data_IF_549049566855
#
_entry.id   IF_549049566855
#
_cell.length_a   1.000
_cell.length_b   1.000
_cell.length_c   1.000
_cell.angle_alpha   90.00
_cell.angle_beta   90.00
_cell.angle_gamma   90.00
#
_symmetry.space_group_name_H-M   'P 1'
#
loop_
_entity.id
_entity.type
_entity.pdbx_description
1 polymer ?
#
# COMPACT_ATOMS: atom_id res chain seq x y z
N UNK A 1 2.98 -3.95 23.33
CA UNK A 1 2.91 -3.46 22.42
C UNK A 1 4.11 -3.76 21.12
N UNK A 2 4.12 -3.62 20.04
CA UNK A 2 5.10 -4.34 18.83
C UNK A 2 6.16 -3.34 19.46
N UNK A 3 7.43 -4.18 19.00
CA UNK A 3 8.29 -3.53 19.39
C UNK A 3 8.45 -2.25 18.29
N UNK A 4 8.45 -2.32 16.95
CA UNK A 4 8.73 -1.72 16.06
C UNK A 4 7.30 -1.52 15.36
N UNK A 5 6.87 -0.21 14.57
CA UNK A 5 5.76 -0.10 13.77
C UNK A 5 6.57 0.30 12.24
N UNK A 6 6.47 -0.66 11.31
CA UNK A 6 6.81 -0.51 10.07
C UNK A 6 5.83 -0.45 8.87
N UNK A 7 5.41 0.46 8.31
CA UNK A 7 4.94 0.92 7.35
C UNK A 7 5.63 0.24 5.85
N UNK A 8 5.09 -0.04 5.10
CA UNK A 8 5.21 -0.70 3.92
C UNK A 8 4.77 0.22 2.41
N UNK A 9 5.41 0.75 1.44
CA UNK A 9 4.13 1.69 0.49
C UNK A 9 4.02 0.62 -0.67
N UNK A 10 3.40 1.11 -1.58
CA UNK A 10 2.95 0.49 -2.43
C UNK A 10 3.77 -0.61 -3.50
N UNK A 11 3.48 -1.57 -3.30
CA UNK A 11 4.51 -2.99 -4.24
C UNK A 11 3.96 -2.63 -5.60
N UNK A 12 2.95 -2.87 -6.49
CA UNK A 12 2.75 -3.06 -7.09
C UNK A 12 3.40 -4.44 -8.05
N UNK A 13 3.32 -5.65 -7.85
CA UNK A 13 4.06 -6.92 -8.59
C UNK A 13 5.65 -6.56 -8.62
N UNK A 14 6.08 -6.01 -7.64
CA UNK A 14 7.47 -5.69 -7.76
C UNK A 14 8.42 -6.57 -6.72
N UNK A 15 8.28 -7.93 -6.58
CA UNK A 15 8.17 -9.29 -5.47
C UNK A 15 10.18 -9.12 -5.16
N UNK A 16 10.81 -8.80 -6.23
CA UNK A 16 11.97 -8.66 -5.84
C UNK A 16 12.97 -7.54 -5.24
N UNK A 17 12.01 -6.25 -5.19
CA UNK A 17 12.00 -4.97 -4.45
C UNK A 17 11.77 -5.64 -2.88
N UNK A 18 10.28 -6.24 -2.72
CA UNK A 18 9.66 -6.94 -1.83
C UNK A 18 10.48 -7.51 -1.10
N UNK A 19 11.25 -8.74 -1.42
CA UNK A 19 12.04 -9.53 -1.03
C UNK A 19 13.15 -9.18 -0.17
N UNK A 20 13.81 -8.18 -1.05
CA UNK A 20 15.37 -7.29 -0.85
C UNK A 20 14.49 -6.15 0.37
N UNK A 21 13.76 -5.99 0.44
CA UNK A 21 13.47 -4.95 1.42
C UNK A 21 13.06 -5.48 2.52
N UNK A 22 12.48 -6.93 2.47
CA UNK A 22 12.17 -7.57 3.89
C UNK A 22 13.06 -8.23 4.78
N UNK A 23 14.51 -8.45 3.19
CA UNK A 23 16.03 -8.99 4.09
C UNK A 23 16.25 -7.55 4.69
N UNK A 24 16.65 -6.28 4.56
CA UNK A 24 17.08 -5.40 5.10
C UNK A 24 16.30 -5.16 6.18
N UNK A 25 14.92 -5.12 6.47
CA UNK A 25 14.20 -5.05 7.38
C UNK A 25 14.16 -6.29 9.08
N UNK A 26 14.83 -7.19 8.22
CA UNK A 26 14.63 -8.42 9.39
C UNK A 26 13.70 -8.50 10.38
N UNK A 27 12.12 -8.78 10.13
CA UNK A 27 11.26 -8.37 10.92
C UNK A 27 11.43 -9.89 11.82
N UNK A 28 10.92 -9.21 13.34
CA UNK A 28 11.07 -9.89 14.16
C UNK A 28 9.54 -10.19 14.21
N UNK A 29 9.32 -11.20 15.72
CA UNK A 29 8.30 -11.75 15.93
C UNK A 29 7.49 -10.56 16.42
N UNK A 30 7.80 -9.98 17.47
CA UNK A 30 7.09 -8.79 17.93
C UNK A 30 6.89 -7.41 17.09
N UNK A 31 7.51 -7.52 15.73
CA UNK A 31 6.51 -6.35 14.87
C UNK A 31 5.89 -6.35 14.56
N UNK A 32 4.96 -4.88 14.32
CA UNK A 32 3.61 -4.72 13.83
C UNK A 32 4.78 -4.39 12.18
N UNK A 33 4.37 -5.07 11.37
CA UNK A 33 4.20 -4.53 9.69
C UNK A 33 2.83 -4.53 9.32
N UNK A 34 2.64 -2.97 9.01
CA UNK A 34 1.84 -2.88 7.89
C UNK A 34 1.81 -2.68 6.31
N UNK A 35 1.07 -2.92 5.51
CA UNK A 35 1.30 -2.91 4.48
C UNK A 35 -0.06 -2.12 3.85
N UNK A 36 0.55 -0.83 2.71
CA UNK A 36 -0.68 0.17 2.22
C UNK A 36 -1.43 -0.33 1.18
N UNK A 37 -1.30 -1.25 0.70
CA UNK A 37 -1.65 -1.38 -0.14
C UNK A 37 -1.19 -1.85 -1.59
N UNK A 38 -2.38 -2.36 -2.95
CA UNK A 38 -1.30 -1.79 -4.24
C UNK A 38 -0.67 -3.26 -3.97
N UNK A 39 -0.68 -4.42 -3.82
CA UNK A 39 0.12 -5.52 -4.09
C UNK A 39 0.16 -6.05 -5.35
N UNK A 40 -0.52 -5.90 -6.48
CA UNK A 40 -0.91 -6.63 -7.73
C UNK A 40 -0.66 -5.05 -8.65
N UNK A 41 -0.57 -5.48 -9.98
CA UNK A 41 -0.63 -4.96 -11.04
C UNK A 41 0.79 -4.10 -11.27
N UNK A 42 1.10 -3.57 -12.28
CA UNK A 42 2.04 -3.06 -12.72
C UNK A 42 3.31 -3.79 -13.12
N UNK A 43 4.08 -4.31 -12.04
CA UNK A 43 5.38 -5.00 -12.16
C UNK A 43 4.79 -6.20 -12.55
N UNK A 44 6.05 -7.13 -12.46
CA UNK A 44 5.77 -8.39 -12.91
C UNK A 44 5.92 -9.75 -12.51
N UNK A 45 5.53 -9.00 -11.30
CA UNK A 45 5.20 -10.78 -10.52
C UNK A 45 4.29 -10.46 -9.02
N UNK A 46 2.82 -10.06 -9.70
CA UNK A 46 2.02 -9.65 -8.29
C UNK A 46 1.42 -11.19 -7.30
N UNK A 47 2.17 -12.52 -8.43
CA UNK A 47 1.44 -13.53 -7.25
C UNK A 47 2.82 -13.99 -6.29
N UNK A 48 4.04 -13.31 -6.87
CA UNK A 48 5.19 -13.43 -5.81
C UNK A 48 5.29 -12.64 -4.71
N UNK A 49 4.59 -11.19 -4.74
CA UNK A 49 4.29 -10.60 -3.76
C UNK A 49 3.15 -10.96 -2.61
N UNK A 50 2.06 -11.55 -2.99
CA UNK A 50 1.08 -12.17 -2.01
C UNK A 50 1.64 -13.37 -1.63
N UNK A 51 1.83 -14.27 -2.63
CA UNK A 51 3.29 -15.61 -1.70
C UNK A 51 4.24 -14.77 -0.77
N UNK A 52 5.05 -14.25 -0.65
CA UNK A 52 5.79 -13.10 0.35
C UNK A 52 4.86 -12.71 1.07
N UNK A 53 3.99 -11.94 1.19
CA UNK A 53 3.54 -11.12 2.18
C UNK A 53 2.86 -12.31 3.50
N UNK A 54 2.05 -13.95 2.42
CA UNK A 54 1.26 -14.94 3.32
C UNK A 54 2.12 -15.36 4.45
N UNK A 55 3.67 -15.64 3.39
CA UNK A 55 4.95 -15.98 4.38
C UNK A 55 5.16 -14.88 5.34
N UNK A 56 4.94 -13.80 5.35
CA UNK A 56 5.18 -12.43 6.27
C UNK A 56 4.58 -13.12 7.48
N UNK A 57 3.10 -13.19 7.25
CA UNK A 57 2.04 -13.57 8.74
C UNK A 57 2.75 -14.38 9.26
N UNK A 58 3.21 -15.50 9.49
CA UNK A 58 3.69 -16.73 9.82
C UNK A 58 5.15 -16.02 10.76
N UNK A 59 5.86 -14.92 10.15
CA UNK A 59 7.31 -14.60 10.77
C UNK A 59 6.66 -13.51 11.92
N UNK A 60 5.80 -12.34 11.67
CA UNK A 60 5.46 -11.27 12.84
C UNK A 60 4.10 -10.99 12.80
N UNK A 61 3.65 -9.99 13.52
CA UNK A 61 2.30 -9.44 13.04
C UNK A 61 2.16 -8.67 11.81
N UNK A 62 1.57 -8.83 10.90
CA UNK A 62 1.14 -8.35 9.45
C UNK A 62 -0.48 -7.72 9.39
N UNK A 63 -0.41 -6.34 8.68
CA UNK A 63 -1.64 -5.75 8.82
C UNK A 63 -1.44 -5.47 7.05
N UNK A 64 -2.48 -6.25 6.44
CA UNK A 64 -2.68 -5.33 5.26
C UNK A 64 -3.94 -4.61 5.17
N UNK A 65 -3.46 -2.93 4.64
CA UNK A 65 -4.51 -2.32 3.79
C UNK A 65 -5.12 -2.73 2.45
N UNK A 66 -6.32 -2.74 1.98
CA UNK A 66 -6.65 -3.05 0.70
C UNK A 66 -6.66 -1.71 0.08
N UNK A 67 -5.80 -1.95 -1.43
CA UNK A 67 -5.67 -0.53 -2.56
C UNK A 67 -6.72 -1.01 -3.40
N UNK A 68 -6.52 0.34 -4.20
CA UNK A 68 -7.71 0.67 -5.29
C UNK A 68 -7.05 -0.60 -6.29
N UNK A 69 -6.01 -0.95 -6.67
CA UNK A 69 -6.00 -2.09 -6.98
C UNK A 69 -6.28 -3.51 -7.10
N UNK A 70 -6.26 -3.58 -5.78
CA UNK A 70 -6.50 -5.21 -4.98
C UNK A 70 -8.39 -4.87 -4.91
N UNK A 71 -8.85 -4.23 -4.94
CA UNK A 71 -10.43 -3.90 -5.01
C UNK A 71 -10.90 -4.17 -5.93
N UNK A 72 -10.39 -3.72 -7.13
CA UNK A 72 -10.67 -3.98 -8.71
C UNK A 72 -10.80 -5.34 -9.18
N UNK A 73 -9.56 -5.70 -8.93
CA UNK A 73 -9.33 -7.49 -8.97
C UNK A 73 -10.82 -8.28 -8.19
N UNK A 74 -10.53 -7.73 -6.93
CA UNK A 74 -11.95 -8.49 -6.69
C UNK A 74 -13.24 -8.05 -6.61
N UNK A 75 -12.91 -7.37 -7.51
CA UNK A 75 -15.16 -6.61 -7.83
C UNK A 75 -14.88 -7.31 -9.52
N UNK A 76 -13.89 -7.68 -9.85
CA UNK A 76 -13.69 -7.77 -11.38
C UNK A 76 -14.16 -9.53 -11.44
N UNK A 77 -14.35 -9.98 -10.50
CA UNK A 77 -14.48 -11.33 -10.11
C UNK A 77 -15.94 -11.94 -9.92
N UNK A 78 -16.82 -11.14 -9.02
CA UNK A 78 -18.09 -11.15 -8.45
C UNK A 78 -18.70 -10.29 -9.70
N UNK A 79 -18.28 -9.66 -10.93
CA UNK A 79 -18.99 -9.40 -11.96
C UNK A 79 -19.66 -7.84 -11.53
N UNK A 80 -19.65 -6.82 -10.56
CA UNK A 80 -19.86 -6.12 -9.83
C UNK A 80 -19.58 -4.89 -10.65
N UNK A 81 -19.66 -3.89 -11.10
CA UNK A 81 -19.17 -3.12 -11.78
C UNK A 81 -18.20 -2.04 -11.09
N UNK A 82 -17.21 -1.51 -11.06
CA UNK A 82 -16.15 -0.84 -10.36
C UNK A 82 -16.73 0.64 -10.93
N UNK A 83 -17.51 1.28 -9.80
CA UNK A 83 -18.19 2.39 -9.29
C UNK A 83 -16.65 3.60 -8.89
N UNK A 84 -15.97 4.24 -10.00
CA UNK A 84 -15.34 4.38 -9.94
C UNK A 84 -15.62 6.46 -10.08
N UNK A 85 -16.17 6.88 -9.22
CA UNK A 85 -17.12 8.59 -9.57
C UNK A 85 -15.99 9.51 -9.79
N UNK A 86 -14.28 9.01 -9.69
CA UNK A 86 -12.92 9.49 -9.91
C UNK A 86 -12.52 8.97 -10.99
N UNK A 87 -12.90 8.31 -11.53
CA UNK A 87 -11.87 7.97 -12.90
C UNK A 87 -12.53 8.53 -13.75
N UNK A 88 -12.02 9.64 -14.83
CA UNK A 88 -12.29 10.51 -15.93
C UNK A 88 -13.26 9.40 -16.96
N UNK A 89 -14.20 9.78 -17.61
CA UNK A 89 -14.47 9.22 -19.06
C UNK A 89 -13.82 9.70 -19.51
N UNK A 90 -13.59 8.01 -19.96
CA UNK A 90 -12.11 7.93 -21.26
C UNK A 90 -10.66 7.49 -20.38
N UNK A 91 -10.83 7.74 -18.58
CA UNK A 91 -9.24 7.18 -18.04
C UNK A 91 -8.98 5.96 -18.68
N UNK A 92 -7.85 5.06 -17.63
CA UNK A 92 -7.50 3.78 -18.22
C UNK A 92 -8.04 2.56 -17.89
N UNK A 93 -9.25 2.43 -17.94
CA UNK A 93 -10.12 1.53 -17.47
C UNK A 93 -9.60 0.56 -18.80
N UNK A 94 -9.84 0.33 -19.67
CA UNK A 94 -8.92 -0.92 -20.56
C UNK A 94 -7.55 -1.43 -20.65
N UNK A 95 -6.79 -0.48 -20.27
CA UNK A 95 -5.48 -0.84 -19.84
C UNK A 95 -5.76 -1.71 -18.34
N UNK A 96 -6.04 -1.43 -17.25
CA UNK A 96 -6.40 -1.53 -16.21
C UNK A 96 -7.15 -3.02 -15.95
N UNK A 97 -8.26 -3.47 -17.13
CA UNK A 97 -9.13 -4.42 -17.70
C UNK A 97 -8.18 -5.48 -18.04
N UNK A 98 -6.88 -4.91 -19.23
CA UNK A 98 -6.43 -6.07 -19.51
C UNK A 98 -5.35 -6.65 -18.41
N UNK A 99 -4.47 -5.95 -17.32
CA UNK A 99 -3.76 -6.07 -16.45
C UNK A 99 -4.44 -7.22 -15.44
N UNK A 100 -5.53 -7.09 -15.38
CA UNK A 100 -5.88 -8.13 -14.39
C UNK A 100 -6.44 -9.38 -15.03
N UNK A 101 -6.64 -9.14 -16.47
CA UNK A 101 -6.87 -10.41 -17.31
C UNK A 101 -5.55 -11.31 -17.43
N UNK A 102 -4.81 -10.65 -16.88
CA UNK A 102 -3.07 -11.31 -17.11
C UNK A 102 -2.95 -11.26 -15.42
N UNK A 103 -3.49 -10.69 -14.33
CA UNK A 103 -3.02 -11.53 -12.76
C UNK A 103 -3.63 -12.43 -12.69
N UNK A 104 -5.31 -12.30 -12.54
CA UNK A 104 -5.94 -13.35 -12.25
C UNK A 104 -5.92 -14.60 -12.64
N UNK A 105 -5.53 -14.61 -13.57
CA UNK A 105 -5.32 -16.51 -13.71
C UNK A 105 -3.98 -17.01 -13.45
N UNK A 106 -3.49 -16.13 -12.91
CA UNK A 106 -2.00 -16.69 -12.21
C UNK A 106 -2.15 -16.89 -10.36
N UNK A 107 -3.47 -16.01 -9.51
CA UNK A 107 -3.55 -16.43 -8.50
C UNK A 107 -4.09 -17.49 -7.76
N UNK A 108 -3.63 -18.08 -6.32
CA UNK A 108 -3.87 -19.29 -6.20
C UNK A 108 -5.41 -18.64 -5.39
N UNK A 109 -6.09 -19.40 -4.92
CA UNK A 109 -7.03 -19.42 -3.56
C UNK A 109 -6.66 -18.73 -2.63
N UNK A 110 -5.47 -18.78 -1.85
CA UNK A 110 -4.59 -18.35 -0.84
C UNK A 110 -4.55 -16.45 -1.05
N UNK A 111 -4.05 -16.36 -2.32
CA UNK A 111 -3.56 -15.08 -2.94
C UNK A 111 -5.05 -14.50 -2.92
N UNK A 112 -6.49 -14.74 -3.61
CA UNK A 112 -7.47 -14.34 -3.26
C UNK A 112 -8.05 -14.26 -2.02
N UNK A 113 -7.72 -15.29 -1.24
CA UNK A 113 -8.05 -15.45 0.74
C UNK A 113 -7.30 -14.19 1.07
N UNK A 114 -5.83 -14.09 0.68
CA UNK A 114 -5.19 -12.99 1.29
C UNK A 114 -5.78 -12.00 1.04
N UNK A 115 -6.19 -11.35 -0.38
CA UNK A 115 -6.65 -9.77 -0.58
C UNK A 115 -8.28 -9.59 -0.35
N UNK A 116 -9.04 -10.58 0.53
CA UNK A 116 -10.54 -10.77 0.81
C UNK A 116 -9.91 -10.46 2.34
N UNK A 117 -8.96 -10.58 3.01
CA UNK A 117 -8.74 -10.22 4.70
C UNK A 117 -7.98 -8.47 4.23
N UNK A 118 -8.04 -8.57 3.40
CA UNK A 118 -7.25 -7.01 3.77
C UNK A 118 -8.05 -5.95 4.47
N UNK A 119 -7.88 -5.07 5.34
CA UNK A 119 -8.51 -3.93 5.38
C UNK A 119 -8.74 -2.82 5.81
N UNK A 120 -9.56 -1.65 5.35
CA UNK A 120 -9.62 -0.59 5.03
C UNK A 120 -8.37 0.29 5.79
N UNK A 121 -7.79 0.17 7.02
CA UNK A 121 -7.23 0.92 7.52
C UNK A 121 -6.93 0.39 8.90
N UNK A 122 -5.66 1.12 9.86
CA UNK A 122 -5.12 0.18 10.94
C UNK A 122 -4.82 1.50 11.81
N UNK A 123 -5.16 1.84 12.91
CA UNK A 123 -4.59 2.15 13.66
C UNK A 123 -4.02 1.90 14.97
N UNK A 124 -3.05 2.58 15.12
CA UNK A 124 -1.95 2.48 17.07
C UNK A 124 -2.72 3.73 17.60
N UNK A 125 -1.78 4.09 18.62
CA UNK A 125 -2.03 4.83 19.93
C UNK A 125 -1.43 6.05 19.12
N UNK A 126 -0.85 6.45 18.19
CA UNK A 126 -0.09 7.67 18.12
C UNK A 126 -0.37 7.52 16.07
N UNK A 127 -0.73 6.39 15.22
CA UNK A 127 -0.21 6.74 14.11
C UNK A 127 -1.93 6.04 13.37
N UNK A 128 -2.34 6.14 12.24
CA UNK A 128 -3.29 6.47 11.38
C UNK A 128 -2.78 5.83 10.36
N UNK A 129 -2.86 4.82 9.39
CA UNK A 129 -2.60 3.58 8.27
C UNK A 129 -3.60 3.63 7.07
N UNK A 130 -3.49 4.36 6.02
CA UNK A 130 -4.51 4.24 4.90
C UNK A 130 -3.96 4.49 3.75
N UNK A 131 -4.42 3.43 2.88
CA UNK A 131 -4.39 3.21 1.46
C UNK A 131 -3.91 4.99 0.66
N UNK A 132 -4.75 5.40 0.63
CA UNK A 132 -5.33 6.46 0.12
C UNK A 132 -5.29 7.77 0.59
N UNK A 133 -6.71 8.22 1.18
CA UNK A 133 -6.25 9.68 1.95
C UNK A 133 -7.77 9.46 3.17
N UNK A 134 -8.16 10.46 3.73
CA UNK A 134 -9.04 10.65 4.90
C UNK A 134 -9.56 12.02 4.76
N UNK A 135 -10.74 11.55 5.67
CA UNK A 135 -11.60 12.68 5.81
C UNK A 135 -11.33 13.67 7.52
N UNK A 136 -10.46 14.64 7.47
CA UNK A 136 -10.01 14.91 8.88
C UNK A 136 -10.80 15.18 9.62
N UNK A 137 -11.94 15.13 9.64
CA UNK A 137 -13.15 15.52 10.62
C UNK A 137 -13.65 14.39 11.21
N UNK A 138 -14.07 13.30 9.98
CA UNK A 138 -14.35 12.22 10.70
C UNK A 138 -13.47 10.67 11.49
N UNK A 139 -14.28 10.57 12.46
CA UNK A 139 -13.58 9.02 13.64
C UNK A 139 -13.00 8.15 12.22
N UNK A 140 -12.14 7.23 12.12
CA UNK A 140 -11.81 6.41 11.42
C UNK A 140 -12.94 5.49 10.73
N UNK A 141 -14.11 4.96 11.83
CA UNK A 141 -14.94 4.43 11.45
C UNK A 141 -16.22 4.83 11.01
N UNK A 142 -16.04 6.05 10.93
CA UNK A 142 -17.28 6.78 10.03
C UNK A 142 -16.28 7.08 8.44
N UNK A 143 -15.15 6.80 8.08
CA UNK A 143 -14.26 7.20 7.02
C UNK A 143 -15.43 6.41 5.51
N UNK A 144 -15.75 7.29 4.61
CA UNK A 144 -16.05 6.22 3.74
C UNK A 144 -14.93 5.93 3.00
N UNK A 145 -15.25 4.58 2.13
CA UNK A 145 -14.59 3.40 1.73
C UNK A 145 -13.07 3.73 0.48
N UNK A 146 -14.31 4.73 -0.90
CA UNK A 146 -13.81 4.93 -1.29
C UNK A 146 -12.63 6.66 -1.23
N UNK A 147 -13.05 6.77 -0.14
CA UNK A 147 -11.95 8.21 0.37
C UNK A 147 -10.38 7.46 0.32
N UNK A 148 -11.27 6.27 1.33
CA UNK A 148 -9.73 5.68 1.84
C UNK A 148 -8.64 5.22 0.99
N UNK A 149 -9.47 4.45 -0.31
CA UNK A 149 -8.92 3.97 -1.32
C UNK A 149 -8.44 4.53 -2.42
N UNK A 150 -9.16 5.70 -2.76
CA UNK A 150 -9.20 5.95 -4.41
C UNK A 150 -8.80 7.38 -4.23
N UNK A 151 -8.94 8.32 -3.22
CA UNK A 151 -8.58 9.58 -3.35
C UNK A 151 -7.34 10.32 -2.79
N UNK A 152 -6.62 11.12 -4.49
CA UNK A 152 -5.21 11.18 -4.49
C UNK A 152 -5.33 12.75 -3.43
N UNK A 153 -3.87 12.72 -3.17
CA UNK A 153 -3.50 13.69 -2.65
C UNK A 153 -2.82 14.63 -3.42
N UNK A 154 -3.08 14.56 -4.68
CA UNK A 154 -2.56 15.41 -5.89
C UNK A 154 -4.07 16.26 -6.44
N UNK A 155 -5.49 15.45 -5.78
CA UNK A 155 -6.35 16.21 -5.74
C UNK A 155 -6.81 17.12 -4.86
N UNK A 156 -6.31 17.07 -3.34
CA UNK A 156 -6.74 17.96 -2.35
C UNK A 156 -5.75 16.83 -1.25
N UNK A 157 -5.16 17.94 -0.57
CA UNK A 157 -4.24 17.44 0.64
C UNK A 157 -5.29 17.87 1.80
N UNK A 158 -5.16 16.83 2.80
CA UNK A 158 -6.76 16.71 3.85
C UNK A 158 -5.60 17.08 4.51
N UNK A 159 -6.34 18.09 5.96
CA UNK A 159 -5.34 19.04 7.16
C UNK A 159 -5.50 17.75 8.16
N UNK A 160 -4.80 17.86 9.17
CA UNK A 160 -4.63 16.58 10.45
C UNK A 160 -5.35 16.23 10.53
N UNK A 161 -6.19 15.05 11.14
CA UNK A 161 -7.09 14.32 11.18
C UNK A 161 -7.22 14.52 12.68
N UNK A 162 -8.68 14.77 13.20
CA UNK A 162 -9.65 14.86 14.33
C UNK A 162 -9.08 14.16 15.44
N UNK A 163 -8.13 13.26 15.67
CA UNK A 163 -7.20 12.84 16.32
C UNK A 163 -6.14 12.90 17.34
N UNK A 164 -6.00 13.90 16.29
CA UNK A 164 -4.18 14.72 16.45
C UNK A 164 -3.17 12.99 15.53
N UNK A 165 -3.82 12.40 15.46
CA UNK A 165 -2.90 10.80 15.15
C UNK A 165 -1.79 10.92 13.83
N UNK A 166 -0.87 10.89 13.48
CA UNK A 166 0.07 10.73 12.47
C UNK A 166 -0.42 10.09 11.51
N UNK A 167 -0.33 10.41 9.89
CA UNK A 167 -1.30 9.46 8.98
C UNK A 167 -0.31 9.07 8.27
N UNK A 168 0.00 7.81 7.82
CA UNK A 168 1.07 7.31 7.08
C UNK A 168 -0.12 6.76 5.90
N UNK A 169 0.05 7.44 4.74
CA UNK A 169 -0.90 6.62 3.00
C UNK A 169 0.09 6.83 1.76
N UNK A 170 -0.43 5.68 1.23
CA UNK A 170 0.37 5.41 -0.34
C UNK A 170 -0.70 6.29 -1.34
N UNK A 171 -0.56 5.49 -2.42
CA UNK A 171 -1.30 5.38 -3.16
C UNK A 171 -0.89 6.99 -4.28
N UNK A 172 -0.22 7.56 -3.83
CA UNK A 172 -0.32 8.83 -4.52
C UNK A 172 1.02 9.08 -4.82
N UNK A 173 1.34 8.19 -5.85
CA UNK A 173 3.13 7.93 -6.21
C UNK A 173 3.66 9.31 -6.70
N UNK A 174 4.57 9.32 -5.14
CA UNK A 174 6.15 10.33 -5.03
C UNK A 174 6.90 10.32 -6.10
N UNK A 175 6.87 10.80 -7.46
CA UNK A 175 7.82 9.99 -8.43
C UNK A 175 9.17 10.90 -8.72
N UNK A 176 9.74 11.72 -7.61
CA UNK A 176 10.81 11.84 -7.21
C UNK A 176 11.26 11.26 -6.02
N UNK A 177 10.48 10.34 -5.87
CA UNK A 177 11.45 9.44 -5.04
C UNK A 177 11.59 9.44 -3.67
N UNK A 178 11.04 10.83 -3.06
CA UNK A 178 11.13 11.14 -1.56
C UNK A 178 9.57 10.77 -1.51
N UNK A 179 9.74 10.61 0.01
CA UNK A 179 8.34 10.91 1.25
C UNK A 179 7.79 11.82 0.98
N UNK A 180 6.86 11.81 0.94
CA UNK A 180 6.13 13.61 1.35
C UNK A 180 6.04 13.45 2.60
N UNK A 181 6.30 14.36 3.41
CA UNK A 181 6.53 14.61 4.95
C UNK A 181 5.59 15.84 5.09
N UNK A 182 4.70 15.71 5.96
CA UNK A 182 3.39 17.08 6.02
C UNK A 182 3.72 17.48 7.31
N UNK A 183 4.38 16.77 8.34
CA UNK A 183 4.42 16.72 9.78
C UNK A 183 3.59 15.67 10.66
N UNK A 184 1.95 15.72 9.96
CA UNK A 184 1.09 15.37 10.38
C UNK A 184 0.50 14.06 9.42
N UNK A 185 1.14 14.21 8.16
CA UNK A 185 0.60 13.11 7.27
C UNK A 185 1.88 12.61 6.65
N UNK A 186 2.33 11.20 6.02
CA UNK A 186 3.63 11.30 5.26
C UNK A 186 2.70 10.04 4.00
N UNK A 187 3.36 10.78 3.21
CA UNK A 187 2.95 9.56 1.91
C UNK A 187 4.10 8.32 1.75
N UNK A 188 4.27 7.67 1.57
CA UNK A 188 5.10 6.35 0.98
C UNK A 188 5.11 5.43 0.01
N UNK A 189 4.44 6.13 -0.96
CA UNK A 189 4.12 5.72 -1.86
C UNK A 189 5.30 6.24 -2.91
N UNK A 190 6.69 5.51 -3.03
CA UNK A 190 7.75 6.15 -3.98
C UNK A 190 8.14 5.63 -5.16
N UNK A 191 7.04 5.29 -5.73
CA UNK A 191 6.52 4.76 -7.13
C UNK A 191 7.91 3.96 -7.72
N UNK A 192 7.61 2.43 -6.75
CA UNK A 192 8.67 1.72 -7.42
C UNK A 192 8.42 1.34 -8.84
N UNK A 193 7.25 0.05 -9.44
CA UNK A 193 7.07 -0.11 -10.65
C UNK A 193 7.45 1.10 -11.80
N UNK A 194 7.77 2.06 -11.03
CA UNK A 194 8.01 3.28 -12.37
C UNK A 194 9.18 3.66 -12.42
N UNK A 195 10.44 3.35 -11.63
CA UNK A 195 11.03 3.58 -11.72
C UNK A 195 11.64 4.55 -10.08
N UNK A 196 11.39 4.72 -9.28
CA UNK A 196 11.48 4.77 -8.38
C UNK A 196 12.12 3.50 -7.28
N UNK A 197 11.24 4.12 -5.76
CA UNK A 197 11.58 2.83 -4.63
C UNK A 197 10.27 2.36 -3.92
N UNK A 198 10.50 1.20 -3.92
CA UNK A 198 9.88 0.01 -2.90
C UNK A 198 10.03 0.93 -1.34
N UNK A 199 9.61 1.37 -0.58
CA UNK A 199 9.56 1.69 0.68
C UNK A 199 9.04 1.46 1.93
N UNK A 200 9.72 1.23 3.00
CA UNK A 200 9.41 1.44 3.72
C UNK A 200 10.35 2.30 5.12
N UNK A 201 9.13 2.78 5.92
CA UNK A 201 9.33 3.50 7.44
C UNK A 201 8.85 2.85 8.77
N UNK A 202 9.60 2.85 9.41
CA UNK A 202 9.60 3.01 10.85
C UNK A 202 9.26 3.68 11.58
N UNK A 203 7.60 3.95 11.76
CA UNK A 203 7.39 5.65 12.25
C UNK A 203 7.43 6.35 13.50
N UNK A 204 8.54 5.47 14.37
CA UNK A 204 8.46 5.80 15.57
C UNK A 204 9.75 6.45 15.47
N UNK A 205 10.73 6.04 15.05
CA UNK A 205 12.21 6.09 14.83
C UNK A 205 12.30 7.39 13.36
N UNK A 206 11.83 6.85 12.91
CA UNK A 206 11.80 8.00 11.26
C UNK A 206 12.89 7.08 10.43
N UNK A 207 13.58 6.27 10.84
CA UNK A 207 14.37 4.99 10.02
C UNK A 207 13.51 4.33 8.55
N UNK A 208 14.48 4.75 7.55
CA UNK A 208 13.45 4.34 6.26
C UNK A 208 14.38 3.29 5.04
N UNK A 209 13.94 2.92 4.95
CA UNK A 209 14.56 1.18 3.81
C UNK A 209 13.75 1.94 2.58
N UNK A 210 14.56 1.50 1.10
CA UNK A 210 14.79 1.87 0.14
C UNK A 210 15.06 0.79 -0.36
N UNK A 211 14.47 0.67 -1.81
CA UNK A 211 14.78 -0.72 -2.43
C UNK A 211 14.39 -0.57 -3.70
N UNK A 212 15.14 -0.28 -5.40
CA UNK A 212 14.37 -0.10 -6.54
C UNK A 212 13.86 -1.42 -7.06
N UNK A 213 12.87 -1.51 -8.10
CA UNK A 213 11.89 -2.23 -8.65
C UNK A 213 12.95 -3.78 -8.54
N UNK A 214 13.98 -3.72 -8.75
CA UNK A 214 14.82 -4.81 -9.36
C UNK A 214 15.71 -5.42 -7.75
N UNK A 215 15.07 -4.61 -6.37
CA UNK A 215 15.97 -4.84 -5.56
C UNK A 215 17.42 -4.73 -5.00
N UNK A 216 17.69 -3.06 -5.76
CA UNK A 216 18.73 -2.75 -5.31
C UNK A 216 18.59 -1.36 -4.57
N UNK A 217 19.17 -1.33 -3.38
CA UNK A 217 19.49 0.13 -2.68
C UNK A 217 19.91 1.03 -3.04
N UNK A 218 19.59 2.10 -2.89
CA UNK A 218 19.89 3.18 -3.50
C UNK A 218 21.28 3.99 -3.29
N UNK A 219 22.29 3.92 -4.19
CA UNK A 219 23.96 4.47 -3.98
C UNK A 219 24.03 5.35 -2.82
N UNK A 220 24.46 5.11 -1.52
CA UNK A 220 25.25 5.95 -0.62
C UNK A 220 25.54 6.81 -1.62
N UNK A 221 25.04 8.26 -1.38
CA UNK A 221 26.03 9.28 -1.66
C UNK A 221 26.88 10.10 -0.87
#
# INVERSE_FOLDING_TARGET
MPDRVIAIGDIHGCSAALKTLLRAIQPRPNDLIVTLGDYINRGPDSRGVLDELIRLRERCRLVSILGNHDEMLLRSRTGRPVVVDTIPAGGPRNSLERDWGRVLPTLSGENLAFLESCVDYHETEHHIFVHACYDPRLPMDCQPASLLRWQSLKREVPGPHVSGKMVIAGHTAQKTGEILDLGYLKCIDTYCYGGGWLTALEVRSGEVWQVDARGRAPSRR
#
